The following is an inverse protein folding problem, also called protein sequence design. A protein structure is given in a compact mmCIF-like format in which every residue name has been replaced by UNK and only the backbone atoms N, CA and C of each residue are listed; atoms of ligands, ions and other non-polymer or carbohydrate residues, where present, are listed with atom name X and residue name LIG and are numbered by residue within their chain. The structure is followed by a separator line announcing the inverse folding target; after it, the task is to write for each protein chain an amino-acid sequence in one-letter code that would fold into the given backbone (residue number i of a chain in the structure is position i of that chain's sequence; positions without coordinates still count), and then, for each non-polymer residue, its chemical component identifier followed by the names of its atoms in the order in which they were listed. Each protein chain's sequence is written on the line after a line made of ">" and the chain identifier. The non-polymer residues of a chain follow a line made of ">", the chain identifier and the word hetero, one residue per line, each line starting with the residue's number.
data_IF_422889838114
#
_entry.id   IF_422889838114
#
_cell.length_a   1.000
_cell.length_b   1.000
_cell.length_c   1.000
_cell.angle_alpha   90.00
_cell.angle_beta   90.00
_cell.angle_gamma   90.00
#
_symmetry.space_group_name_H-M   'P 1'
#
loop_
_entity.id
_entity.type
_entity.pdbx_description
1 polymer ?
#
# COMPACT_ATOMS: atom_id res chain seq x y z
N UNK A 1 -3.53 -0.03 17.48
CA UNK A 1 -2.26 -0.54 16.32
C UNK A 1 -1.52 0.87 16.37
N UNK A 2 0.02 0.81 16.68
CA UNK A 2 0.92 1.49 16.59
C UNK A 2 0.99 2.35 14.43
N UNK A 3 1.72 4.13 14.78
CA UNK A 3 1.73 4.22 13.32
C UNK A 3 2.53 3.26 12.62
N UNK A 4 3.96 2.83 13.35
CA UNK A 4 4.79 2.73 12.52
C UNK A 4 4.69 1.29 12.27
N UNK A 5 3.92 0.70 12.95
CA UNK A 5 2.98 -0.97 12.25
C UNK A 5 2.25 -0.86 11.22
N UNK A 6 1.32 -0.06 11.05
CA UNK A 6 0.86 0.28 9.72
C UNK A 6 1.47 0.68 8.78
N UNK A 7 2.77 1.76 8.56
CA UNK A 7 3.56 1.48 8.38
C UNK A 7 4.64 0.48 7.19
N UNK A 8 4.58 -0.76 8.62
CA UNK A 8 5.51 -1.63 8.23
C UNK A 8 4.35 -2.47 7.68
N UNK A 9 3.11 -2.65 7.86
CA UNK A 9 2.24 -3.62 7.19
C UNK A 9 2.61 -2.91 5.51
N UNK A 10 2.69 -1.85 5.49
CA UNK A 10 2.09 -1.30 4.02
C UNK A 10 3.37 -1.71 3.34
N UNK A 11 4.55 -1.68 3.90
CA UNK A 11 5.95 -1.91 3.39
C UNK A 11 6.08 -3.36 2.73
N UNK A 12 5.52 -3.67 3.44
CA UNK A 12 4.96 -5.89 3.20
C UNK A 12 4.25 -5.92 2.01
N UNK A 13 3.29 -4.94 2.08
CA UNK A 13 2.11 -5.21 0.38
C UNK A 13 3.01 -4.82 -0.60
N UNK A 14 4.13 -3.52 -0.66
CA UNK A 14 5.03 -3.33 -1.79
C UNK A 14 5.54 -3.99 -2.35
N UNK A 15 6.32 -5.20 -1.10
CA UNK A 15 7.17 -6.38 -1.63
C UNK A 15 6.57 -7.57 -2.10
N UNK A 16 5.37 -8.07 -1.71
CA UNK A 16 4.50 -8.96 -2.49
C UNK A 16 4.41 -8.52 -3.30
N UNK A 17 3.30 -7.33 -3.32
CA UNK A 17 2.99 -7.04 -5.00
C UNK A 17 4.25 -6.99 -6.03
N UNK A 18 5.59 -6.97 -5.41
CA UNK A 18 6.54 -6.61 -6.47
C UNK A 18 7.55 -7.55 -6.68
N UNK A 19 7.59 -8.53 -5.87
CA UNK A 19 7.93 -10.31 -5.33
C UNK A 19 9.27 -9.79 -5.56
N UNK A 20 10.19 -8.44 -5.23
CA UNK A 20 11.71 -8.37 -5.46
C UNK A 20 11.70 -7.30 -4.13
N UNK A 21 12.49 -7.57 -3.47
CA UNK A 21 12.91 -6.55 -2.44
C UNK A 21 13.70 -5.30 -3.28
N UNK A 22 14.45 -5.80 -4.06
CA UNK A 22 15.26 -4.35 -5.27
C UNK A 22 14.11 -3.55 -5.63
N UNK A 23 13.06 -4.35 -6.56
CA UNK A 23 11.90 -3.26 -7.10
C UNK A 23 11.00 -2.91 -6.00
N UNK A 24 10.76 -3.36 -4.89
CA UNK A 24 10.08 -2.88 -3.97
C UNK A 24 11.18 -1.91 -2.98
N UNK A 25 12.21 -1.80 -2.67
CA UNK A 25 12.67 -0.70 -2.39
C UNK A 25 13.13 0.69 -3.23
N UNK A 26 13.26 0.19 -4.33
CA UNK A 26 13.01 1.64 -4.95
C UNK A 26 11.91 2.36 -4.91
N UNK A 27 10.76 1.62 -5.23
CA UNK A 27 8.95 2.43 -5.36
C UNK A 27 9.37 2.84 -3.84
N UNK A 28 9.79 2.36 -3.10
CA UNK A 28 9.34 3.37 -1.81
C UNK A 28 10.41 3.95 -1.00
N UNK A 29 11.38 4.12 -1.98
CA UNK A 29 12.63 4.97 -1.96
C UNK A 29 13.26 4.70 -0.32
N UNK A 30 13.86 3.63 -0.24
CA UNK A 30 14.94 3.50 1.05
C UNK A 30 15.19 2.34 0.73
N UNK A 31 16.26 1.91 1.74
CA UNK A 31 17.89 0.82 1.10
C UNK A 31 16.59 -0.30 1.16
N UNK A 32 17.57 -1.41 0.66
CA UNK A 32 16.61 -2.93 0.23
C UNK A 32 16.97 -3.39 1.62
N UNK A 33 17.96 -3.40 2.42
CA UNK A 33 18.36 -3.50 3.90
C UNK A 33 17.40 -3.15 4.82
N UNK A 34 17.28 -1.77 4.71
CA UNK A 34 16.54 -1.58 5.74
C UNK A 34 14.64 -2.14 5.60
N UNK A 35 14.45 -2.62 3.85
CA UNK A 35 12.85 -2.68 4.14
C UNK A 35 13.07 -4.42 4.08
N UNK A 36 13.82 -5.03 4.36
CA UNK A 36 14.11 -6.30 5.01
C UNK A 36 13.94 -6.78 6.19
N UNK A 37 14.68 -5.55 6.66
CA UNK A 37 14.22 -5.52 8.69
C UNK A 37 13.00 -5.26 8.81
N UNK A 38 12.43 -4.21 8.16
CA UNK A 38 10.35 -4.11 8.33
C UNK A 38 10.37 -5.18 8.25
N UNK A 39 10.03 -6.50 6.87
CA UNK A 39 9.57 -7.74 6.78
C UNK A 39 9.73 -8.31 8.26
N UNK A 40 11.16 -8.32 8.55
CA UNK A 40 11.56 -9.67 9.62
C UNK A 40 10.65 -9.34 10.59
N UNK A 41 10.52 -7.50 11.13
CA UNK A 41 10.24 -7.09 12.14
C UNK A 41 8.59 -7.37 12.62
N UNK A 42 8.20 -7.61 11.40
CA UNK A 42 6.42 -7.70 11.27
C UNK A 42 6.55 -9.35 11.50
N UNK A 43 7.27 -10.20 10.83
CA UNK A 43 7.19 -11.72 11.42
C UNK A 43 7.27 -12.36 12.49
N UNK A 44 8.50 -11.57 12.88
CA UNK A 44 9.03 -11.45 14.21
C UNK A 44 7.52 -11.48 15.74
N UNK A 45 7.37 -10.36 15.43
CA UNK A 45 5.84 -10.03 15.84
C UNK A 45 5.00 -10.87 15.72
N UNK A 46 4.66 -11.17 14.48
CA UNK A 46 3.26 -11.98 14.28
C UNK A 46 4.15 -13.39 14.80
N UNK A 47 4.78 -14.26 14.84
CA UNK A 47 5.46 -15.25 14.89
C UNK A 47 5.14 -16.28 13.76
N UNK A 48 5.16 -15.55 12.41
CA UNK A 48 4.87 -16.37 11.36
C UNK A 48 5.51 -16.06 10.21
N UNK A 49 6.02 -16.52 9.12
CA UNK A 49 6.51 -15.76 7.68
C UNK A 49 6.18 -15.74 6.97
N UNK A 50 5.67 -14.38 6.58
CA UNK A 50 5.10 -14.16 5.57
C UNK A 50 5.43 -14.05 3.56
N UNK A 51 6.60 -13.86 4.00
CA UNK A 51 7.96 -14.25 2.68
C UNK A 51 8.28 -15.39 3.13
N UNK A 52 8.83 -15.65 1.43
CA UNK A 52 9.44 -17.02 1.55
C UNK A 52 10.89 -16.74 0.29
N UNK A 53 12.24 -16.79 0.57
CA UNK A 53 12.53 -15.43 0.00
C UNK A 53 13.55 -17.11 -1.25
N UNK A 54 14.02 -16.87 -2.16
CA UNK A 54 14.86 -17.88 -3.02
C UNK A 54 15.59 -16.76 -3.64
N UNK A 55 16.24 -17.82 -4.61
CA UNK A 55 17.33 -16.91 -4.82
C UNK A 55 17.35 -15.74 -6.31
N UNK A 56 15.92 -16.05 -6.61
CA UNK A 56 15.58 -15.45 -7.74
C UNK A 56 14.24 -14.72 -7.46
N UNK A 57 13.43 -14.78 -6.36
CA UNK A 57 12.29 -14.26 -6.12
C UNK A 57 11.57 -14.29 -4.86
N UNK A 58 10.80 -13.02 -4.39
CA UNK A 58 10.49 -13.55 -3.30
C UNK A 58 8.89 -13.79 -3.61
N UNK A 59 8.58 -15.20 -2.72
CA UNK A 59 6.90 -15.29 -3.02
C UNK A 59 6.05 -15.87 -1.02
N UNK A 60 4.77 -14.60 -1.42
CA UNK A 60 4.63 -14.81 -0.13
C UNK A 60 3.80 -16.37 0.36
N UNK A 61 4.13 -16.28 1.58
CA UNK A 61 3.59 -17.55 2.40
C UNK A 61 2.25 -17.69 2.10
N UNK A 62 1.69 -19.10 2.84
CA UNK A 62 0.14 -18.81 2.96
C UNK A 62 -0.77 -17.39 3.71
N UNK A 63 0.27 -17.68 4.99
CA UNK A 63 -0.14 -16.43 5.66
C UNK A 63 0.20 -15.07 5.17
N UNK A 64 1.38 -15.02 4.49
CA UNK A 64 1.48 -13.48 3.40
C UNK A 64 0.51 -12.92 2.62
N UNK A 65 -0.18 -14.47 1.68
CA UNK A 65 -1.08 -14.03 0.88
C UNK A 65 -2.37 -13.85 1.50
N UNK A 66 -2.68 -14.54 2.46
CA UNK A 66 -4.03 -13.83 3.60
C UNK A 66 -3.77 -12.71 3.56
N UNK A 67 -2.69 -12.22 4.67
CA UNK A 67 -2.46 -10.79 4.96
C UNK A 67 -2.71 -9.95 3.36
N UNK A 68 -2.05 -10.36 2.51
CA UNK A 68 -2.01 -9.24 0.98
C UNK A 68 -3.39 -9.02 0.59
N UNK A 69 -4.19 -10.22 0.44
CA UNK A 69 -5.60 -10.12 0.03
C UNK A 69 -6.37 -9.27 1.15
N UNK A 70 -6.23 -8.89 2.19
CA UNK A 70 -7.03 -7.76 3.03
C UNK A 70 -6.39 -6.60 3.00
N UNK A 71 -5.17 -6.44 3.13
CA UNK A 71 -4.26 -5.37 2.97
C UNK A 71 -4.07 -4.54 1.68
N UNK A 72 -4.17 -5.45 0.46
CA UNK A 72 -3.85 -4.80 -1.01
C UNK A 72 -5.28 -3.69 -1.57
N UNK A 73 -6.20 -4.11 -1.15
CA UNK A 73 -7.24 -3.52 -1.24
C UNK A 73 -7.43 -2.07 -0.68
N UNK A 74 -7.40 -2.21 0.40
CA UNK A 74 -6.91 -1.20 1.77
C UNK A 74 -6.08 -0.17 1.19
N UNK A 75 -5.22 -0.61 0.59
CA UNK A 75 -4.24 0.56 0.37
C UNK A 75 -4.75 1.08 -0.91
N UNK A 76 -5.05 0.14 -1.78
CA UNK A 76 -5.46 1.07 -3.11
C UNK A 76 -6.74 1.55 -2.95
N UNK A 77 -7.87 1.68 -2.19
CA UNK A 77 -8.72 2.04 -1.84
C UNK A 77 -8.46 3.44 -1.15
N UNK A 78 -6.87 3.88 -0.44
CA UNK A 78 -6.64 4.59 0.41
C UNK A 78 -5.70 5.55 -1.12
N UNK A 79 -5.05 4.91 -1.76
CA UNK A 79 -4.60 5.76 -2.94
C UNK A 79 -5.45 6.31 -3.84
N UNK A 80 -6.69 5.65 -4.13
CA UNK A 80 -7.83 6.08 -5.10
C UNK A 80 -8.26 7.44 -4.55
N UNK A 81 -8.50 7.01 -3.31
CA UNK A 81 -9.18 8.55 -2.37
C UNK A 81 -8.38 9.85 -2.54
N UNK A 82 -6.81 9.24 -2.27
CA UNK A 82 -5.93 10.80 -2.49
C UNK A 82 -5.98 11.26 -3.79
N UNK A 83 -6.19 10.52 -4.66
CA UNK A 83 -5.88 10.96 -6.11
C UNK A 83 -7.33 11.65 -6.64
N UNK A 84 -8.56 11.03 -6.03
CA UNK A 84 -9.33 12.01 -5.57
C UNK A 84 -9.87 13.30 -5.65
N UNK A 85 -8.97 13.53 -4.38
CA UNK A 85 -8.69 14.82 -3.74
C UNK A 85 -7.39 15.62 -4.64
N UNK A 86 -6.94 14.80 -5.61
CA UNK A 86 -5.94 15.67 -6.07
C UNK A 86 -6.70 16.15 -7.55
N UNK A 87 -7.56 15.12 -7.87
CA UNK A 87 -8.47 15.97 -9.22
C UNK A 87 -9.42 16.67 -8.85
N UNK A 88 -10.30 16.75 -7.22
CA UNK A 88 -11.13 17.85 -7.18
C UNK A 88 -10.08 19.25 -7.18
N UNK A 89 -8.81 18.97 -6.59
CA UNK A 89 -8.11 20.39 -6.37
C UNK A 89 -7.65 21.33 -7.69
N UNK A 90 -7.23 20.53 -9.02
CA UNK A 90 -7.18 20.66 -10.27
C UNK A 90 -8.24 20.55 -11.16
N UNK A 91 -9.27 20.80 -10.38
CA UNK A 91 -10.48 21.62 -11.16
C UNK A 91 -10.60 23.10 -11.74
N UNK A 92 -11.19 23.64 -12.76
CA UNK A 92 -11.11 24.77 -12.58
C UNK A 92 -12.18 25.41 -11.92
N UNK A 93 -11.78 26.93 -11.08
CA UNK A 93 -12.23 27.35 -10.34
C UNK A 93 -13.79 27.68 -10.52
N UNK A 94 -14.17 27.69 -11.76
CA UNK A 94 -15.66 28.43 -12.18
C UNK A 94 -16.67 27.32 -11.52
N UNK A 95 -16.21 25.69 -11.48
CA UNK A 95 -17.26 24.69 -11.90
C UNK A 95 -17.55 23.93 -10.17
N UNK A 96 -17.54 25.19 -9.38
CA UNK A 96 -17.86 24.25 -8.31
C UNK A 96 -19.22 24.35 -7.85
N UNK A 97 -19.93 24.14 -7.63
CA UNK A 97 -21.11 24.16 -7.50
C UNK A 97 -21.93 22.44 -7.18
N UNK A 98 -21.71 23.19 -7.47
CA UNK A 98 -22.07 22.51 -7.20
C UNK A 98 -22.26 21.40 -6.96
N UNK A 99 -22.62 21.79 -7.44
CA UNK A 99 -23.26 20.95 -6.97
C UNK A 99 -23.46 19.85 -7.18
N UNK A 100 -23.52 20.64 -7.20
CA UNK A 100 -24.19 19.71 -7.20
C UNK A 100 -24.54 18.92 -7.48
N UNK A 101 -24.74 19.32 -7.87
CA UNK A 101 -25.10 18.43 -7.58
C UNK A 101 -25.15 17.83 -7.98
N UNK A 102 -25.81 17.84 -8.59
CA UNK A 102 -25.31 16.88 -9.10
C UNK A 102 -25.05 16.34 -8.69
N UNK A 103 -25.36 16.49 -8.81
CA UNK A 103 -24.93 16.26 -8.66
C UNK A 103 -24.86 15.49 -8.39
N UNK A 104 -25.11 15.80 -8.01
CA UNK A 104 -24.93 15.73 -7.67
C UNK A 104 -24.30 14.84 -7.58
N UNK A 105 -24.30 15.36 -8.07
CA UNK A 105 -24.24 14.64 -8.27
C UNK A 105 -23.67 14.09 -8.35
N UNK A 106 -23.38 14.88 -8.38
CA UNK A 106 -22.87 14.34 -8.15
C UNK A 106 -22.72 13.94 -8.24
N UNK A 107 -22.56 14.80 -8.63
CA UNK A 107 -21.55 14.45 -8.10
C UNK A 107 -21.93 14.41 -7.73
N UNK A 108 -21.57 15.44 -7.98
CA UNK A 108 -21.22 15.60 -7.55
C UNK A 108 -20.84 15.15 -7.53
#
# INVERSE_FOLDING_TARGET
>A
MKREEIADLMAFVVVAEERSFTRAAARLSMAQSALSQIVRRIEERLGLRLLTRTTRSVVPTEAGEHLLSVLGPMLHDIDSALTSLSDLQNRPSGTIRITTVEHAAKTI
#
